data_IF_766118656301
#
_entry.id   IF_766118656301
#
_cell.length_a   1.000
_cell.length_b   1.000
_cell.length_c   1.000
_cell.angle_alpha   90.00
_cell.angle_beta   90.00
_cell.angle_gamma   90.00
#
_symmetry.space_group_name_H-M   'P 1'
#
loop_
_entity.id
_entity.type
_entity.pdbx_description
1 polymer ?
#
# COMPACT_ATOMS: atom_id res chain seq x y z
N UNK A 1 -32.23 35.90 15.18
CA UNK A 1 -31.30 35.02 14.24
C UNK A 1 -30.19 34.00 14.88
N UNK A 2 -29.83 33.23 13.94
CA UNK A 2 -28.26 32.38 14.12
C UNK A 2 -27.57 32.93 14.76
N UNK A 3 -26.89 33.07 15.76
CA UNK A 3 -25.57 33.64 15.77
C UNK A 3 -24.13 33.21 15.05
N UNK A 4 -24.29 31.79 15.28
CA UNK A 4 -23.56 31.10 15.36
C UNK A 4 -23.51 29.91 14.59
N UNK A 5 -22.84 28.67 13.49
CA UNK A 5 -22.98 27.98 13.02
C UNK A 5 -22.24 27.34 12.85
N UNK A 6 -21.74 25.79 13.03
CA UNK A 6 -20.59 24.53 13.07
C UNK A 6 -21.14 23.69 11.78
N UNK A 7 -20.40 23.81 11.17
CA UNK A 7 -20.58 22.52 10.08
C UNK A 7 -19.63 21.48 9.44
N UNK A 8 -19.75 20.58 9.68
CA UNK A 8 -18.86 19.41 9.51
C UNK A 8 -19.17 18.26 8.34
N UNK A 9 -18.32 17.66 7.74
CA UNK A 9 -18.78 16.76 6.62
C UNK A 9 -19.00 17.22 5.26
N UNK A 10 -18.57 18.38 5.43
CA UNK A 10 -18.60 19.34 4.00
C UNK A 10 -17.48 19.90 3.40
N UNK A 11 -17.24 18.81 2.52
CA UNK A 11 -16.17 19.08 0.81
C UNK A 11 -16.25 20.92 0.49
N UNK A 12 -14.76 20.96 -0.18
CA UNK A 12 -14.95 22.40 -0.49
C UNK A 12 -15.64 22.31 -1.85
N UNK A 13 -16.24 21.40 -2.36
CA UNK A 13 -16.95 20.85 -3.47
C UNK A 13 -18.28 21.41 -3.59
N UNK A 14 -18.87 21.16 -2.17
CA UNK A 14 -20.61 21.64 -1.85
C UNK A 14 -20.20 23.06 -1.65
N UNK A 15 -19.41 23.91 -1.32
CA UNK A 15 -19.55 25.26 -1.05
C UNK A 15 -19.39 26.15 -1.45
N UNK A 16 -19.25 25.92 -2.93
CA UNK A 16 -18.72 26.98 -3.60
C UNK A 16 -19.82 27.59 -4.83
N UNK A 17 -21.31 26.79 -4.99
CA UNK A 17 -21.83 27.05 -6.24
C UNK A 17 -23.32 26.23 -5.36
N UNK A 18 -23.92 25.99 -4.56
CA UNK A 18 -25.01 25.72 -4.12
C UNK A 18 -25.89 26.91 -3.02
N UNK A 19 -25.21 27.65 -2.57
CA UNK A 19 -25.54 29.30 -1.76
C UNK A 19 -24.84 29.96 -1.78
N UNK A 20 -25.05 31.32 -2.22
CA UNK A 20 -24.47 32.68 -1.83
C UNK A 20 -24.60 32.76 -0.30
N UNK A 21 -25.04 32.29 0.45
CA UNK A 21 -25.02 32.33 1.77
C UNK A 21 -23.89 32.29 2.92
N UNK A 22 -22.96 31.03 2.20
CA UNK A 22 -22.12 30.05 3.40
C UNK A 22 -20.59 31.14 2.63
N UNK A 23 -20.40 32.28 1.58
CA UNK A 23 -19.18 32.77 1.53
C UNK A 23 -18.61 33.72 2.62
N UNK A 24 -19.33 33.49 3.76
CA UNK A 24 -19.13 34.36 4.70
C UNK A 24 -17.91 32.80 6.29
N UNK A 25 -18.47 31.57 5.41
CA UNK A 25 -17.94 30.66 6.59
C UNK A 25 -16.44 30.89 6.65
N UNK A 26 -16.26 30.42 7.91
CA UNK A 26 -14.77 30.17 7.78
C UNK A 26 -14.63 28.84 8.39
N UNK A 27 -12.95 28.37 7.45
CA UNK A 27 -12.79 27.47 6.91
C UNK A 27 -11.59 26.44 8.09
N UNK A 28 -11.82 26.13 9.12
CA UNK A 28 -11.15 26.14 10.22
C UNK A 28 -10.17 24.65 10.40
N UNK A 29 -10.44 23.91 9.55
CA UNK A 29 -10.27 22.40 9.49
C UNK A 29 -9.17 22.45 9.64
N UNK A 30 -7.89 22.89 9.11
CA UNK A 30 -6.22 22.95 8.91
C UNK A 30 -5.94 23.54 10.31
N UNK A 31 -6.85 24.22 11.24
CA UNK A 31 -6.21 24.80 12.44
C UNK A 31 -5.78 23.54 13.32
N UNK A 32 -4.31 23.40 13.86
CA UNK A 32 -3.93 22.15 14.90
C UNK A 32 -4.82 22.30 15.99
N UNK A 33 -5.48 22.85 16.57
CA UNK A 33 -6.67 22.62 17.52
C UNK A 33 -7.70 21.64 16.97
N UNK A 34 -8.01 22.10 15.92
CA UNK A 34 -9.08 21.01 15.27
C UNK A 34 -8.50 19.45 14.38
N UNK A 35 -7.31 19.23 14.14
CA UNK A 35 -6.91 18.25 14.25
C UNK A 35 -7.08 16.70 14.67
N UNK A 36 -7.65 16.57 16.14
CA UNK A 36 -8.09 15.72 16.26
C UNK A 36 -9.87 15.49 16.29
N UNK A 37 -10.53 16.67 15.29
CA UNK A 37 -11.77 16.28 15.39
C UNK A 37 -12.27 15.53 14.57
N UNK A 38 -11.70 15.27 13.66
CA UNK A 38 -12.27 14.27 12.47
C UNK A 38 -12.11 12.50 12.72
N UNK A 39 -11.42 12.40 14.00
CA UNK A 39 -10.68 10.72 14.53
C UNK A 39 -11.03 10.76 15.85
N UNK A 40 -11.05 9.75 15.84
CA UNK A 40 -10.27 9.39 17.68
C UNK A 40 -8.66 9.28 17.86
N UNK A 41 -7.81 9.63 19.02
CA UNK A 41 -6.53 8.84 19.17
C UNK A 41 -6.52 7.71 19.37
N UNK A 42 -5.24 7.80 19.62
CA UNK A 42 -4.64 6.19 20.19
C UNK A 42 -4.92 6.06 21.45
N UNK A 43 -4.93 7.00 22.56
CA UNK A 43 -5.64 6.61 23.81
C UNK A 43 -6.55 6.29 23.85
N UNK A 44 -7.39 6.42 23.11
CA UNK A 44 -8.87 6.26 23.12
C UNK A 44 -9.20 5.21 22.52
N UNK A 45 -8.58 4.70 21.36
CA UNK A 45 -8.75 3.56 21.00
C UNK A 45 -8.01 2.58 22.00
N UNK A 46 -7.02 2.58 22.39
CA UNK A 46 -6.81 1.96 23.29
C UNK A 46 -7.23 1.46 25.15
N UNK A 47 -7.94 2.82 25.26
CA UNK A 47 -9.10 2.43 26.36
C UNK A 47 -10.09 1.38 25.62
N UNK A 48 -10.72 1.85 24.63
CA UNK A 48 -11.99 1.12 24.08
C UNK A 48 -11.42 -0.66 23.92
N UNK A 49 -10.35 -0.87 23.62
CA UNK A 49 -9.51 -2.12 23.00
C UNK A 49 -9.56 -2.83 24.12
N UNK A 50 -9.06 -2.05 25.21
CA UNK A 50 -8.98 -2.62 26.60
C UNK A 50 -9.79 -3.01 27.70
N UNK A 51 -11.20 -2.27 27.33
CA UNK A 51 -12.50 -2.92 27.49
C UNK A 51 -13.30 -3.78 26.62
N UNK A 52 -13.00 -3.99 25.89
CA UNK A 52 -13.51 -5.16 24.65
C UNK A 52 -12.50 -6.81 25.09
N UNK A 53 -11.50 -5.92 25.77
CA UNK A 53 -10.36 -7.84 25.88
C UNK A 53 -11.00 -7.78 27.43
N UNK A 54 -11.19 -6.81 28.06
CA UNK A 54 -11.63 -7.39 29.71
C UNK A 54 -13.42 -8.12 29.55
N UNK A 55 -14.00 -7.80 28.59
CA UNK A 55 -15.18 -8.11 28.08
C UNK A 55 -15.23 -9.61 27.78
N UNK A 56 -14.60 -10.00 26.66
CA UNK A 56 -14.32 -11.12 25.85
C UNK A 56 -13.27 -12.18 26.64
N UNK A 57 -13.08 -11.48 27.91
CA UNK A 57 -11.50 -12.35 28.32
C UNK A 57 -9.97 -13.02 27.93
N UNK A 58 -9.89 -11.94 26.96
CA UNK A 58 -8.50 -12.01 26.27
C UNK A 58 -7.62 -11.10 27.11
N UNK A 59 -6.35 -12.11 26.75
CA UNK A 59 -5.01 -11.58 27.49
C UNK A 59 -4.58 -10.30 27.18
N UNK A 60 -3.66 -9.48 27.39
CA UNK A 60 -3.33 -8.04 27.17
C UNK A 60 -2.50 -8.37 25.97
N UNK A 61 -1.28 -9.33 26.13
CA UNK A 61 -0.85 -8.91 24.81
C UNK A 61 -1.83 -9.21 23.42
N UNK A 62 -3.67 -10.25 23.73
CA UNK A 62 -4.30 -10.26 22.53
C UNK A 62 -4.29 -8.84 22.21
N UNK A 63 -4.78 -7.88 23.10
CA UNK A 63 -4.99 -6.57 23.20
C UNK A 63 -4.25 -5.53 22.79
N UNK A 64 -2.66 -5.43 23.27
CA UNK A 64 -1.69 -4.83 22.40
C UNK A 64 -1.94 -4.98 21.04
N UNK A 65 -2.25 -6.51 20.44
CA UNK A 65 -1.91 -7.07 19.35
C UNK A 65 -3.20 -6.47 18.12
N UNK A 66 -4.20 -6.48 18.73
CA UNK A 66 -5.18 -5.40 18.33
C UNK A 66 -5.59 -4.10 18.16
N UNK A 67 -4.79 -3.59 19.27
CA UNK A 67 -4.14 -2.30 19.51
C UNK A 67 -3.23 -1.83 18.45
N UNK A 68 -2.46 -2.51 18.10
CA UNK A 68 -1.06 -2.65 17.19
C UNK A 68 -1.67 -3.23 15.16
N UNK A 69 -3.16 -3.60 14.77
CA UNK A 69 -3.44 -4.06 14.17
C UNK A 69 -4.61 -2.96 13.74
N UNK A 70 -5.26 -2.03 14.71
CA UNK A 70 -5.97 -0.80 14.01
C UNK A 70 -5.28 0.19 13.20
N UNK A 71 -3.66 0.39 14.65
CA UNK A 71 -2.66 1.68 14.16
C UNK A 71 -2.33 1.09 12.82
N UNK A 72 -2.13 -0.34 12.15
CA UNK A 72 -1.58 -0.48 10.94
C UNK A 72 -2.69 -0.12 10.01
N UNK A 73 -3.63 -0.12 10.15
CA UNK A 73 -4.84 -0.38 9.15
C UNK A 73 -5.68 0.98 9.20
N UNK A 74 -5.69 1.81 10.62
CA UNK A 74 -6.79 2.89 10.37
C UNK A 74 -6.39 4.06 10.84
N UNK A 75 -5.05 4.50 11.60
CA UNK A 75 -4.84 5.33 11.65
C UNK A 75 -3.62 6.19 10.83
N UNK A 76 -3.02 7.73 10.98
CA UNK A 76 -2.27 7.41 10.47
C UNK A 76 -2.70 9.30 9.78
N UNK A 77 -3.79 9.79 9.52
CA UNK A 77 -4.80 11.01 9.31
C UNK A 77 -4.09 12.18 9.81
N UNK A 78 -3.85 12.70 9.64
CA UNK A 78 -3.07 14.43 9.81
C UNK A 78 -3.74 15.44 8.99
N UNK A 79 -4.46 16.30 9.32
CA UNK A 79 -4.69 17.12 8.41
C UNK A 79 -4.64 18.92 8.93
N UNK A 80 -3.80 18.88 9.77
CA UNK A 80 -3.17 19.88 9.96
C UNK A 80 -1.61 20.22 9.91
N UNK A 81 -0.75 20.71 8.83
CA UNK A 81 0.35 21.41 9.15
C UNK A 81 1.46 21.44 10.38
N UNK A 82 0.77 21.84 10.92
CA UNK A 82 1.30 22.36 12.23
C UNK A 82 0.79 21.47 13.55
N UNK A 83 0.50 19.74 13.40
CA UNK A 83 -0.04 19.07 14.04
C UNK A 83 1.16 17.73 13.68
N UNK A 84 1.29 16.87 14.51
CA UNK A 84 1.93 15.56 14.76
C UNK A 84 1.04 14.59 15.22
N UNK A 85 0.50 14.79 15.69
CA UNK A 85 -0.72 14.02 16.16
C UNK A 85 -1.37 13.12 15.11
N UNK A 86 -1.52 11.81 14.94
CA UNK A 86 -2.06 11.71 13.77
C UNK A 86 -4.01 10.41 14.75
N UNK A 87 -4.52 10.75 13.71
CA UNK A 87 -5.93 10.40 14.12
C UNK A 87 -6.30 9.04 13.15
N UNK A 88 -7.36 8.16 14.21
CA UNK A 88 -8.07 7.10 13.25
C UNK A 88 -9.35 7.60 12.23
N UNK A 89 -9.68 6.79 11.49
CA UNK A 89 -10.35 6.96 10.84
C UNK A 89 -11.83 6.69 11.39
N UNK A 90 -13.01 7.21 12.41
CA UNK A 90 -14.21 6.77 13.01
C UNK A 90 -14.98 5.88 12.48
N UNK A 91 -15.07 6.16 11.14
CA UNK A 91 -15.99 4.60 10.46
C UNK A 91 -15.39 3.36 10.58
N UNK A 92 -13.81 3.89 10.04
CA UNK A 92 -13.29 2.02 9.98
C UNK A 92 -12.94 1.54 11.72
N UNK A 93 -12.70 2.78 12.61
CA UNK A 93 -12.37 2.02 13.38
C UNK A 93 -13.52 1.54 14.64
N UNK A 94 -14.30 2.22 14.58
CA UNK A 94 -15.95 2.08 15.08
C UNK A 94 -16.66 0.15 14.05
N UNK A 95 -16.00 -0.06 13.03
CA UNK A 95 -16.32 -1.02 12.39
C UNK A 95 -15.26 -2.23 13.47
N UNK A 96 -14.21 -1.84 13.61
CA UNK A 96 -13.82 -2.99 13.76
C UNK A 96 -13.29 -3.56 15.13
N UNK A 97 -14.06 -2.53 16.08
CA UNK A 97 -14.55 -2.11 17.64
C UNK A 97 -15.88 -3.11 17.95
N UNK A 98 -17.10 -2.52 16.74
CA UNK A 98 -17.84 -3.49 17.05
C UNK A 98 -18.01 -5.06 16.42
N UNK A 99 -17.13 -5.37 15.55
CA UNK A 99 -16.60 -6.88 15.09
C UNK A 99 -16.22 -7.69 16.14
N UNK A 100 -15.17 -7.05 16.91
CA UNK A 100 -14.07 -7.07 18.09
C UNK A 100 -15.07 -7.58 19.46
N UNK A 101 -15.81 -6.31 19.64
CA UNK A 101 -16.59 -6.56 20.70
C UNK A 101 -17.42 -7.79 20.89
N UNK A 102 -18.49 -7.87 19.28
CA UNK A 102 -19.32 -9.26 19.10
C UNK A 102 -19.26 -10.40 19.09
N UNK A 103 -17.77 -10.31 18.64
CA UNK A 103 -17.38 -12.19 18.42
C UNK A 103 -16.41 -12.03 19.21
N UNK A 104 -15.47 -11.43 19.55
CA UNK A 104 -14.04 -11.52 20.21
C UNK A 104 -13.11 -11.74 19.43
N UNK A 105 -13.24 -11.27 17.99
CA UNK A 105 -12.53 -11.30 16.94
C UNK A 105 -12.31 -10.84 16.41
N UNK A 106 -10.82 -10.20 15.10
CA UNK A 106 -11.14 -9.55 14.38
C UNK A 106 -11.91 -9.48 13.48
N UNK A 107 -12.67 -8.75 12.42
CA UNK A 107 -13.50 -8.31 11.30
C UNK A 107 -12.66 -9.18 9.79
N UNK A 108 -13.56 -10.28 9.31
CA UNK A 108 -12.77 -10.65 8.39
C UNK A 108 -12.38 -10.56 7.66
N UNK A 109 -12.85 -9.14 7.11
CA UNK A 109 -12.50 -7.91 6.14
C UNK A 109 -12.16 -6.65 6.46
N UNK A 110 -10.84 -6.42 6.94
CA UNK A 110 -10.36 -5.00 7.13
C UNK A 110 -10.97 -3.88 6.28
N UNK A 111 -11.28 -3.68 5.60
CA UNK A 111 -11.83 -2.77 4.90
C UNK A 111 -13.43 -3.07 4.93
N UNK A 112 -14.54 -2.40 5.39
CA UNK A 112 -16.10 -2.12 5.55
C UNK A 112 -16.23 -1.60 3.64
N UNK A 113 -17.17 -2.37 3.44
CA UNK A 113 -18.09 -2.30 1.93
C UNK A 113 -18.70 -0.93 2.41
N UNK A 114 -19.16 -0.11 3.45
CA UNK A 114 -19.28 1.26 3.28
C UNK A 114 -18.50 2.31 2.82
N UNK A 115 -17.35 1.72 2.89
CA UNK A 115 -16.26 2.75 2.10
C UNK A 115 -16.33 2.60 0.50
N UNK A 116 -17.00 2.02 -0.49
CA UNK A 116 -17.47 1.79 -1.45
C UNK A 116 -17.38 3.04 -2.26
N UNK A 117 -17.83 3.79 -1.67
CA UNK A 117 -17.84 5.49 -2.45
C UNK A 117 -16.53 5.64 -2.49
N UNK A 118 -15.22 5.40 -1.99
CA UNK A 118 -14.12 5.93 -2.01
C UNK A 118 -13.21 4.99 -3.29
N UNK A 119 -13.76 3.76 -3.58
CA UNK A 119 -13.79 3.34 -5.36
C UNK A 119 -14.04 3.92 -6.17
N UNK A 120 -15.47 4.47 -5.87
CA UNK A 120 -16.25 5.61 -6.78
C UNK A 120 -15.38 6.67 -7.42
N UNK A 121 -14.66 6.87 -6.14
CA UNK A 121 -13.39 8.23 -6.25
C UNK A 121 -12.30 8.38 -6.79
N UNK A 122 -11.97 7.19 -6.09
CA UNK A 122 -10.70 6.55 -6.89
C UNK A 122 -10.40 6.59 -8.41
N UNK A 123 -11.68 5.60 -8.61
CA UNK A 123 -11.92 5.06 -10.31
C UNK A 123 -12.56 6.74 -11.29
N UNK A 124 -12.80 7.88 -10.54
CA UNK A 124 -12.91 9.09 -10.92
C UNK A 124 -11.73 9.91 -11.22
N UNK A 125 -10.65 9.41 -10.26
CA UNK A 125 -9.23 10.41 -9.96
C UNK A 125 -8.55 9.45 -11.29
N UNK A 126 -8.69 8.15 -11.45
CA UNK A 126 -7.82 7.98 -12.12
C UNK A 126 -8.35 7.88 -13.87
N UNK A 127 -8.99 8.46 -14.05
CA UNK A 127 -9.75 9.71 -15.38
C UNK A 127 -9.20 10.87 -15.41
N UNK A 128 -8.76 11.20 -14.82
CA UNK A 128 -8.08 12.89 -15.21
C UNK A 128 -6.90 12.89 -15.57
N UNK A 129 -6.09 14.02 -16.23
CA UNK A 129 -5.43 13.48 -16.56
C UNK A 129 -3.79 13.25 -15.76
N UNK A 130 -3.62 14.24 -14.80
CA UNK A 130 -3.43 14.07 -13.75
C UNK A 130 -3.04 12.65 -12.66
N UNK A 131 -4.40 11.88 -13.17
CA UNK A 131 -4.98 10.94 -11.69
C UNK A 131 -3.65 10.02 -12.02
N UNK A 132 -3.74 9.37 -13.07
CA UNK A 132 -2.82 7.66 -13.02
C UNK A 132 -1.68 8.15 -12.57
N UNK A 133 -0.76 9.00 -13.11
CA UNK A 133 0.30 9.62 -12.50
C UNK A 133 0.87 9.54 -11.00
N UNK A 134 -0.21 10.56 -10.45
CA UNK A 134 -0.11 10.74 -9.19
C UNK A 134 -0.71 9.41 -8.64
N UNK A 135 -1.79 8.66 -8.82
CA UNK A 135 -1.95 7.49 -8.24
C UNK A 135 -0.70 6.48 -8.36
N UNK A 136 0.18 6.27 -9.69
CA UNK A 136 1.03 5.60 -9.17
C UNK A 136 2.27 5.95 -8.42
N UNK A 137 2.82 7.44 -8.30
CA UNK A 137 3.71 7.96 -7.49
C UNK A 137 3.26 8.14 -6.16
N UNK A 138 2.33 8.05 -5.56
CA UNK A 138 1.88 8.26 -4.50
C UNK A 138 1.78 6.42 -3.51
N UNK A 139 1.37 5.74 -4.47
CA UNK A 139 1.52 3.88 -4.28
C UNK A 139 3.07 3.66 -4.26
N UNK A 140 3.93 4.27 -5.61
CA UNK A 140 5.34 3.29 -5.29
C UNK A 140 6.44 4.30 -4.62
N UNK A 141 5.94 5.65 -3.98
CA UNK A 141 7.09 6.48 -3.26
C UNK A 141 7.76 6.43 -4.27
N UNK A 142 8.26 7.01 -5.25
CA UNK A 142 8.80 7.33 -5.85
C UNK A 142 9.14 8.67 -5.87
N UNK A 143 8.22 10.11 -5.86
CA UNK A 143 8.28 11.20 -5.97
C UNK A 143 6.91 11.35 -4.58
N UNK A 144 7.40 12.27 -3.64
CA UNK A 144 6.56 12.96 -2.86
C UNK A 144 5.57 13.69 -3.21
N UNK A 145 4.61 13.17 -3.10
CA UNK A 145 2.75 14.27 -3.78
C UNK A 145 3.33 15.31 -3.24
N UNK A 146 3.51 16.46 -4.19
CA UNK A 146 3.82 18.00 -2.95
C UNK A 146 3.43 18.49 -3.95
N UNK A 147 2.75 19.66 -3.05
CA UNK A 147 1.76 20.86 -3.58
C UNK A 147 2.37 21.93 -2.46
N UNK A 148 2.38 22.91 -3.17
CA UNK A 148 2.02 24.41 -2.57
C UNK A 148 0.73 24.66 -1.88
N UNK A 149 0.12 24.75 -1.82
CA UNK A 149 -0.96 25.12 -0.78
C UNK A 149 -2.56 23.76 -1.58
N UNK A 150 -3.21 23.63 -0.97
CA UNK A 150 -4.52 23.19 -1.24
C UNK A 150 -5.35 24.02 -2.04
N UNK A 151 -6.23 23.60 -3.04
CA UNK A 151 -7.08 24.05 -3.40
C UNK A 151 -8.09 24.47 -2.35
N UNK A 152 -8.51 25.56 -2.63
CA UNK A 152 -9.57 26.30 -1.26
C UNK A 152 -10.93 26.15 -1.82
N UNK A 153 -10.88 25.70 -3.26
CA UNK A 153 -12.69 25.78 -3.62
C UNK A 153 -12.34 24.58 -4.85
N UNK A 154 -13.74 24.06 -4.95
CA UNK A 154 -14.09 22.90 -6.49
C UNK A 154 -15.43 23.27 -6.86
N UNK A 155 -15.52 24.40 -7.49
CA UNK A 155 -16.48 24.84 -8.73
C UNK A 155 -17.36 23.94 -9.03
N UNK A 156 -18.67 23.65 -9.49
CA UNK A 156 -19.15 22.61 -10.32
C UNK A 156 -18.29 23.12 -12.09
N UNK A 157 -18.73 24.56 -12.22
CA UNK A 157 -17.84 24.76 -13.30
C UNK A 157 -16.12 24.74 -13.23
N UNK A 158 -15.84 24.75 -12.03
CA UNK A 158 -14.57 24.37 -12.37
C UNK A 158 -13.91 22.67 -12.71
N UNK A 159 -14.87 22.03 -11.38
CA UNK A 159 -14.79 20.60 -11.89
C UNK A 159 -15.22 20.03 -13.21
N UNK A 160 -15.96 20.76 -13.93
CA UNK A 160 -16.40 20.65 -15.63
C UNK A 160 -15.47 21.14 -16.53
N UNK A 161 -14.84 22.59 -15.82
CA UNK A 161 -13.79 23.41 -17.39
C UNK A 161 -12.67 23.43 -17.42
N UNK A 162 -12.29 23.80 -15.67
CA UNK A 162 -11.11 24.26 -15.25
C UNK A 162 -9.83 22.97 -15.45
N UNK A 163 -8.69 23.23 -15.91
CA UNK A 163 -7.85 22.05 -16.26
C UNK A 163 -7.63 21.59 -15.20
N UNK A 164 -7.37 20.40 -14.93
CA UNK A 164 -7.39 19.20 -13.95
C UNK A 164 -5.89 18.79 -13.50
N UNK A 165 -5.32 20.13 -13.34
CA UNK A 165 -3.94 19.81 -13.33
C UNK A 165 -2.95 18.98 -12.06
N UNK A 166 -1.76 18.70 -11.56
CA UNK A 166 -1.42 18.03 -10.40
C UNK A 166 -2.02 18.74 -9.01
N UNK A 167 -2.02 19.47 -8.76
CA UNK A 167 -2.24 20.52 -7.77
C UNK A 167 -3.98 20.36 -7.35
N UNK A 168 -5.05 20.11 -8.45
CA UNK A 168 -6.24 19.99 -8.81
C UNK A 168 -6.59 18.48 -8.02
N UNK A 169 -5.66 17.45 -8.77
CA UNK A 169 -5.91 16.51 -8.04
C UNK A 169 -5.33 15.80 -6.94
N UNK A 170 -4.40 16.52 -6.31
CA UNK A 170 -3.64 16.02 -5.58
C UNK A 170 -4.18 16.52 -4.12
N UNK A 171 -4.95 17.61 -3.94
CA UNK A 171 -5.73 18.32 -3.52
C UNK A 171 -7.68 17.60 -3.33
N UNK A 172 -7.98 16.78 -4.45
CA UNK A 172 -9.02 16.06 -4.73
C UNK A 172 -8.87 14.83 -3.38
N UNK A 173 -7.62 14.25 -3.64
CA UNK A 173 -7.45 13.00 -3.15
C UNK A 173 -7.20 13.38 -1.86
N UNK A 174 -6.60 14.54 -1.22
CA UNK A 174 -6.78 14.72 0.47
C UNK A 174 -8.01 14.99 0.67
N UNK A 175 -8.96 15.95 0.38
CA UNK A 175 -10.38 15.96 0.58
C UNK A 175 -10.94 14.54 0.71
N UNK A 176 -10.58 14.02 -0.18
CA UNK A 176 -11.67 12.64 -0.16
C UNK A 176 -10.94 11.74 0.83
N UNK A 177 -10.09 12.03 1.55
CA UNK A 177 -8.98 11.71 2.78
C UNK A 177 -8.49 9.98 2.42
N UNK A 178 -7.95 10.03 1.16
CA UNK A 178 -7.29 8.80 0.05
C UNK A 178 -5.82 9.76 0.45
N UNK A 179 -5.30 10.78 0.34
CA UNK A 179 -4.35 11.22 1.13
C UNK A 179 -4.12 12.03 2.31
N UNK A 180 -3.27 12.40 3.10
CA UNK A 180 -3.43 13.09 4.33
C UNK A 180 -1.71 13.80 4.39
N UNK A 181 -1.87 14.68 5.13
CA UNK A 181 -0.83 15.59 5.50
C UNK A 181 0.96 14.67 6.19
N UNK A 182 1.93 14.79 5.28
CA UNK A 182 3.11 14.19 4.91
C UNK A 182 4.23 14.27 6.02
N UNK A 183 3.98 15.68 5.91
CA UNK A 183 5.32 16.65 6.23
C UNK A 183 5.30 18.02 5.29
N UNK A 184 6.65 18.65 5.41
CA UNK A 184 7.23 19.88 4.30
C UNK A 184 7.63 19.65 3.50
N UNK A 185 8.38 19.81 2.31
CA UNK A 185 9.29 19.46 1.67
C UNK A 185 10.63 20.34 2.36
N UNK A 186 11.37 20.83 1.55
CA UNK A 186 12.75 21.15 1.91
C UNK A 186 12.43 22.62 0.87
N UNK A 187 11.50 22.70 0.05
CA UNK A 187 10.83 23.79 -0.28
C UNK A 187 9.84 24.32 -0.01
N UNK A 188 9.25 24.23 1.33
CA UNK A 188 8.06 24.74 1.75
C UNK A 188 7.44 24.02 0.95
N UNK A 189 6.36 23.16 0.30
CA UNK A 189 5.50 22.72 0.07
C UNK A 189 5.19 21.86 0.44
N UNK A 190 3.75 21.71 1.14
CA UNK A 190 3.23 20.15 1.37
C UNK A 190 3.02 19.22 1.01
N UNK A 191 4.05 17.96 1.52
CA UNK A 191 3.85 16.37 0.95
C UNK A 191 2.71 15.81 1.64
N UNK A 192 1.82 15.67 0.77
CA UNK A 192 1.08 14.33 0.91
C UNK A 192 1.36 13.03 0.79
N UNK A 193 0.49 12.06 2.04
CA UNK A 193 1.01 10.77 2.13
C UNK A 193 0.14 9.89 1.95
N UNK A 194 -0.15 8.61 1.66
CA UNK A 194 -1.03 7.64 1.94
C UNK A 194 -1.21 7.02 3.57
N UNK A 195 -2.47 7.38 4.39
CA UNK A 195 -2.10 7.52 5.32
C UNK A 195 -2.03 6.16 6.13
N UNK A 196 -2.29 4.96 5.54
CA UNK A 196 -2.64 3.67 6.33
C UNK A 196 -2.86 2.21 5.30
N UNK A 197 -2.80 1.44 5.44
CA UNK A 197 -2.42 -0.06 4.55
C UNK A 197 -4.29 -0.01 4.18
N UNK A 198 -5.21 0.04 4.41
CA UNK A 198 -6.46 0.09 3.56
C UNK A 198 -6.34 1.22 2.74
N UNK A 199 -6.73 2.36 2.82
CA UNK A 199 -6.18 3.37 1.84
C UNK A 199 -5.29 2.76 0.88
N UNK A 200 -4.28 2.69 1.16
CA UNK A 200 -2.72 1.72 0.27
C UNK A 200 -3.75 0.51 -0.33
N UNK A 201 -4.83 0.09 -0.03
CA UNK A 201 -5.53 -0.60 -1.19
C UNK A 201 -6.16 -0.54 -2.11
N UNK A 202 -6.53 1.04 -2.13
CA UNK A 202 -7.71 1.63 -2.84
C UNK A 202 -6.76 1.90 -3.89
N UNK A 203 -5.20 2.69 -3.69
CA UNK A 203 -4.47 2.51 -4.73
C UNK A 203 -3.97 1.40 -5.78
N UNK A 204 -3.75 0.64 -5.12
CA UNK A 204 -3.26 -0.77 -5.57
C UNK A 204 -3.98 -1.53 -6.67
N UNK A 205 -5.63 -1.59 -5.84
CA UNK A 205 -6.80 -2.16 -6.52
C UNK A 205 -6.81 -0.68 -7.89
N UNK A 206 -6.73 0.59 -7.62
CA UNK A 206 -6.72 1.35 -8.89
C UNK A 206 -5.63 1.30 -9.80
N UNK A 207 -4.61 0.91 -9.59
CA UNK A 207 -3.52 0.57 -10.57
C UNK A 207 -3.60 -0.39 -11.50
N UNK A 208 -4.27 -1.38 -10.60
CA UNK A 208 -4.25 -3.26 -11.25
C UNK A 208 -6.01 -2.79 -12.38
N UNK A 209 -6.55 -2.55 -11.98
CA UNK A 209 -7.72 -1.80 -12.91
C UNK A 209 -7.42 -1.17 -13.89
N UNK A 210 -6.35 -0.43 -13.95
CA UNK A 210 -5.85 1.27 -15.24
C UNK A 210 -4.59 -0.06 -15.78
N UNK A 211 -3.95 -1.11 -15.74
CA UNK A 211 -3.20 -1.87 -16.09
C UNK A 211 -3.65 -3.10 -16.73
N UNK A 212 -4.76 -3.90 -16.14
CA UNK A 212 -5.20 -5.43 -15.98
C UNK A 212 -6.47 -4.92 -16.09
N UNK A 213 -7.35 -4.84 -17.18
CA UNK A 213 -8.20 -4.68 -17.82
C UNK A 213 -9.32 -5.80 -17.50
N UNK A 214 -10.67 -6.24 -16.68
CA UNK A 214 -10.91 -7.55 -16.52
C UNK A 214 -11.12 -8.08 -17.16
N UNK A 215 -11.16 -9.83 -16.55
CA UNK A 215 -11.53 -11.29 -17.18
C UNK A 215 -10.54 -12.00 -16.99
N UNK A 216 -10.11 -13.00 -18.16
CA UNK A 216 -9.25 -14.51 -17.92
C UNK A 216 -7.95 -13.66 -16.96
N UNK A 217 -7.10 -12.59 -17.32
CA UNK A 217 -5.91 -11.98 -17.04
C UNK A 217 -6.27 -11.69 -15.30
N UNK A 218 -7.16 -10.99 -15.00
CA UNK A 218 -7.23 -11.04 -13.00
C UNK A 218 -7.58 -12.89 -12.69
N UNK A 219 -8.11 -13.78 -13.29
CA UNK A 219 -8.20 -15.14 -12.55
C UNK A 219 -6.33 -16.11 -12.68
N UNK A 220 -5.89 -15.64 -13.64
CA UNK A 220 -4.48 -15.67 -14.01
C UNK A 220 -3.70 -15.46 -12.73
N UNK A 221 -3.66 -13.37 -12.74
CA UNK A 221 -3.13 -13.17 -11.83
C UNK A 221 -3.22 -13.60 -10.41
N UNK A 222 -3.89 -13.91 -10.17
CA UNK A 222 -5.01 -14.50 -8.64
C UNK A 222 -4.74 -15.63 -8.41
N UNK A 223 -4.44 -16.86 -9.19
CA UNK A 223 -3.93 -18.13 -9.03
C UNK A 223 -2.37 -17.76 -8.81
N UNK A 224 -2.05 -16.68 -9.65
CA UNK A 224 -0.08 -16.79 -9.62
C UNK A 224 0.19 -16.26 -8.24
N UNK A 225 -0.54 -15.56 -7.37
CA UNK A 225 -0.21 -15.10 -6.18
C UNK A 225 -0.90 -15.94 -5.09
N UNK A 226 -2.08 -16.97 -5.39
CA UNK A 226 -2.37 -18.25 -4.82
C UNK A 226 -1.14 -18.99 -4.14
N UNK A 227 -0.65 -19.10 -5.61
CA UNK A 227 0.87 -20.39 -5.28
C UNK A 227 1.67 -19.39 -4.73
N UNK A 228 2.22 -18.38 -4.89
CA UNK A 228 2.97 -17.66 -4.14
C UNK A 228 2.56 -18.06 -2.05
N UNK A 229 1.33 -17.69 -2.66
CA UNK A 229 1.37 -17.67 -0.47
C UNK A 229 1.23 -19.12 -0.34
N UNK A 230 0.63 -20.04 -0.94
CA UNK A 230 0.42 -21.40 -0.53
C UNK A 230 1.77 -22.14 -0.53
N UNK A 231 2.32 -22.52 -1.41
CA UNK A 231 3.71 -23.04 -1.95
C UNK A 231 5.28 -22.46 -2.18
N UNK A 232 5.31 -20.88 -2.25
CA UNK A 232 6.34 -20.02 -1.75
C UNK A 232 7.34 -20.41 -3.29
N UNK A 233 5.60 -20.75 -4.17
CA UNK A 233 6.72 -20.44 -5.44
C UNK A 233 6.38 -19.04 -6.19
N UNK A 234 6.93 -18.40 -6.69
CA UNK A 234 7.00 -17.16 -6.94
C UNK A 234 6.97 -17.21 -8.40
N UNK A 235 7.23 -18.34 -9.24
CA UNK A 235 7.85 -18.10 -10.67
C UNK A 235 6.57 -17.67 -11.98
N UNK A 236 4.96 -18.47 -11.01
CA UNK A 236 4.00 -18.02 -12.51
C UNK A 236 3.76 -16.62 -12.11
N UNK A 237 3.98 -15.83 -10.82
CA UNK A 237 3.98 -14.50 -10.55
C UNK A 237 4.71 -14.02 -11.71
N UNK A 238 5.78 -13.98 -11.80
CA UNK A 238 6.95 -13.70 -11.94
C UNK A 238 6.87 -13.87 -14.06
N UNK A 239 6.25 -14.48 -14.52
CA UNK A 239 6.11 -15.63 -15.85
C UNK A 239 4.42 -14.75 -16.29
N UNK A 240 3.88 -14.33 -15.17
CA UNK A 240 2.69 -13.23 -15.24
C UNK A 240 2.73 -11.98 -15.99
N UNK A 241 4.01 -11.69 -14.71
CA UNK A 241 4.34 -9.88 -14.84
C UNK A 241 5.23 -10.10 -16.07
N UNK A 242 6.16 -10.44 -16.62
CA UNK A 242 6.84 -10.43 -17.91
C UNK A 242 5.77 -10.62 -19.05
N UNK A 243 4.82 -11.50 -19.17
CA UNK A 243 3.82 -11.36 -20.17
C UNK A 243 2.50 -10.45 -20.63
N UNK A 244 2.18 -10.00 -19.45
CA UNK A 244 1.28 -8.98 -19.05
C UNK A 244 1.89 -7.31 -18.97
N UNK A 245 2.22 -7.36 -17.81
CA UNK A 245 2.63 -6.19 -16.98
C UNK A 245 3.61 -5.10 -17.94
N UNK A 246 4.69 -5.94 -17.99
CA UNK A 246 6.05 -5.32 -18.93
C UNK A 246 5.48 -4.75 -20.14
N UNK A 247 4.70 -5.79 -20.83
CA UNK A 247 3.97 -5.09 -22.04
C UNK A 247 3.40 -3.59 -22.01
N UNK A 248 2.54 -3.77 -21.05
CA UNK A 248 1.33 -2.20 -20.43
C UNK A 248 2.65 -1.50 -20.43
N UNK A 249 3.68 -1.36 -19.34
CA UNK A 249 4.83 -0.79 -18.66
C UNK A 249 5.66 0.15 -20.16
N UNK A 250 6.28 -1.00 -21.04
CA UNK A 250 6.63 -0.32 -22.54
C UNK A 250 6.03 0.45 -22.88
N UNK A 251 4.65 0.46 -23.44
CA UNK A 251 3.89 1.24 -24.15
C UNK A 251 3.16 2.75 -23.58
N UNK A 252 4.21 3.11 -22.05
CA UNK A 252 2.93 3.92 -21.36
C UNK A 252 4.41 4.58 -20.70
N UNK A 253 4.39 5.91 -20.76
CA UNK A 253 5.08 6.86 -20.38
C UNK A 253 5.41 6.50 -18.83
N UNK A 254 4.88 5.39 -17.77
CA UNK A 254 4.84 5.35 -16.60
C UNK A 254 6.22 4.58 -16.21
N UNK A 255 7.58 4.03 -17.34
CA UNK A 255 8.64 3.61 -17.20
C UNK A 255 9.46 4.88 -17.11
N UNK A 256 9.83 4.86 -15.69
CA UNK A 256 10.87 5.14 -14.88
C UNK A 256 11.82 4.09 -14.99
N UNK A 257 13.09 3.80 -15.46
CA UNK A 257 13.74 2.67 -15.43
C UNK A 257 14.71 2.30 -14.48
N UNK A 258 13.79 1.62 -13.41
CA UNK A 258 13.61 1.35 -11.92
C UNK A 258 13.18 0.66 -11.19
N UNK A 259 13.64 0.52 -9.94
CA UNK A 259 13.10 -1.03 -9.48
C UNK A 259 11.92 -0.53 -8.63
N UNK A 260 11.47 0.49 -8.96
CA UNK A 260 9.51 0.99 -8.29
C UNK A 260 9.04 0.47 -9.28
N UNK A 261 9.00 0.75 -10.07
CA UNK A 261 8.48 0.04 -11.39
C UNK A 261 8.16 -1.19 -11.03
N UNK A 262 8.87 -2.12 -10.69
CA UNK A 262 8.69 -3.61 -10.37
C UNK A 262 8.15 -3.71 -9.06
N UNK A 263 8.85 -2.83 -8.15
CA UNK A 263 7.85 -3.50 -6.36
C UNK A 263 6.69 -2.85 -6.92
N UNK A 264 6.01 -1.87 -7.81
CA UNK A 264 4.70 -1.42 -7.99
C UNK A 264 3.80 -2.45 -8.68
N UNK A 265 4.68 -3.17 -9.40
CA UNK A 265 3.79 -4.02 -10.45
C UNK A 265 3.78 -5.80 -9.34
N UNK A 266 4.78 -5.93 -8.61
CA UNK A 266 4.56 -6.70 -7.35
C UNK A 266 3.85 -6.41 -6.47
N UNK A 267 3.58 -5.14 -6.05
CA UNK A 267 2.89 -4.74 -5.02
C UNK A 267 0.98 -5.01 -5.20
N UNK A 268 1.10 -4.45 -6.41
CA UNK A 268 -0.53 -4.60 -6.89
C UNK A 268 -1.10 -6.00 -7.06
N UNK A 269 -0.34 -6.94 -7.52
CA UNK A 269 -0.83 -8.21 -7.40
C UNK A 269 -1.23 -9.13 -6.30
N UNK A 270 0.07 -8.48 -5.47
CA UNK A 270 0.10 -9.63 -4.14
C UNK A 270 -0.59 -8.59 -3.10
N UNK A 271 -1.46 -7.68 -3.53
CA UNK A 271 -2.21 -6.58 -2.24
C UNK A 271 -3.48 -7.42 -2.05
N UNK A 272 -2.92 -8.39 -1.02
CA UNK A 272 -4.18 -8.61 0.08
C UNK A 272 -4.03 -8.51 1.45
N UNK A 273 -4.50 -7.40 2.20
CA UNK A 273 -4.99 -7.33 3.38
C UNK A 273 -6.13 -7.86 4.13
N UNK A 274 -6.67 -9.20 3.49
CA UNK A 274 -7.56 -9.95 4.18
C UNK A 274 -6.93 -11.06 5.05
N UNK A 275 -5.01 -11.39 4.10
CA UNK A 275 -4.34 -12.35 4.85
C UNK A 275 -3.70 -11.66 5.44
N UNK A 276 -2.64 -10.33 4.69
CA UNK A 276 -1.17 -10.08 5.35
C UNK A 276 -1.86 -8.81 5.74
N UNK A 277 -0.41 -8.21 6.53
CA UNK A 277 -0.03 -7.33 6.99
C UNK A 277 0.86 -6.72 5.95
N UNK A 278 0.86 -5.68 4.93
CA UNK A 278 1.79 -5.43 3.84
C UNK A 278 2.63 -4.43 4.54
N UNK A 279 3.58 -4.24 4.68
CA UNK A 279 4.80 -3.29 5.14
C UNK A 279 5.39 -3.13 3.45
N UNK A 280 5.54 -1.60 3.24
CA UNK A 280 6.82 -1.25 2.23
C UNK A 280 7.70 -0.01 2.92
N UNK A 281 8.57 -0.77 3.21
CA UNK A 281 9.98 0.48 4.00
C UNK A 281 9.39 1.56 5.13
N UNK A 282 8.84 2.62 5.55
CA UNK A 282 7.89 3.47 6.20
C UNK A 282 8.02 3.10 7.66
N UNK A 283 7.99 2.00 7.85
CA UNK A 283 7.70 1.94 9.67
C UNK A 283 9.08 0.98 10.11
N UNK A 284 10.04 0.98 9.49
CA UNK A 284 10.90 -0.37 10.38
C UNK A 284 12.39 0.20 9.84
N UNK A 285 12.65 1.62 10.70
CA UNK A 285 14.12 1.94 10.62
C UNK A 285 15.40 1.86 9.63
N UNK A 286 15.55 2.25 8.60
CA UNK A 286 16.32 2.78 7.35
C UNK A 286 16.97 1.63 6.84
N UNK A 287 16.48 0.60 6.84
CA UNK A 287 16.80 -0.77 5.79
C UNK A 287 16.15 -0.46 4.47
N UNK A 288 16.88 -1.27 3.39
CA UNK A 288 15.95 -1.69 2.63
C UNK A 288 15.58 -2.80 2.30
N UNK A 289 14.28 -3.57 2.73
CA UNK A 289 13.38 -4.27 1.65
C UNK A 289 12.33 -3.78 1.73
N UNK A 290 12.12 -3.80 -0.18
CA UNK A 290 11.07 -3.35 -0.50
C UNK A 290 9.19 -3.91 -0.35
N UNK A 291 9.52 -5.39 -0.31
CA UNK A 291 7.98 -5.92 -0.01
C UNK A 291 7.99 -7.33 1.25
N UNK A 292 7.25 -6.83 1.90
CA UNK A 292 7.51 -7.41 3.63
C UNK A 292 5.37 -7.67 3.39
N UNK A 293 5.53 -9.22 3.17
CA UNK A 293 3.92 -9.62 3.61
C UNK A 293 3.60 -10.72 4.84
N UNK A 294 3.42 -10.33 6.14
CA UNK A 294 3.43 -10.78 7.41
C UNK A 294 1.80 -11.08 7.26
N UNK A 295 1.87 -12.88 7.49
CA UNK A 295 0.59 -13.01 7.49
C UNK A 295 -0.34 -12.43 8.85
N UNK A 296 -1.41 -12.11 8.94
CA UNK A 296 -2.28 -11.13 10.52
C UNK A 296 -2.24 -12.30 11.01
N UNK A 297 -2.02 -11.93 12.45
CA UNK A 297 -2.38 -12.88 13.82
C UNK A 297 -3.64 -13.93 13.82
N UNK A 298 -4.43 -13.29 13.45
CA UNK A 298 -5.64 -14.24 13.37
C UNK A 298 -6.05 -14.87 12.46
N UNK A 299 -5.45 -14.73 11.21
CA UNK A 299 -4.87 -15.52 9.96
C UNK A 299 -4.16 -16.71 9.94
N UNK A 300 -3.08 -16.55 11.28
CA UNK A 300 -2.14 -17.78 11.17
C UNK A 300 -2.36 -19.22 11.57
N UNK A 301 -4.00 -19.16 11.73
CA UNK A 301 -4.64 -20.95 11.38
C UNK A 301 -4.71 -21.08 9.75
N UNK A 302 -4.55 -20.20 8.63
CA UNK A 302 -4.43 -20.65 7.55
C UNK A 302 -3.04 -21.21 7.55
N UNK A 303 -2.44 -21.93 6.10
CA UNK A 303 -1.39 -22.53 6.45
C UNK A 303 -0.44 -21.96 4.63
N UNK A 304 -0.78 -20.09 4.94
CA UNK A 304 0.12 -19.32 4.06
C UNK A 304 1.42 -18.76 4.63
N UNK A 305 1.99 -18.96 3.83
CA UNK A 305 3.63 -18.24 4.32
C UNK A 305 4.00 -16.62 4.17
N UNK A 306 4.49 -16.69 5.36
CA UNK A 306 5.36 -14.99 4.88
C UNK A 306 5.89 -14.85 4.37
N UNK A 307 6.11 -13.61 3.48
CA UNK A 307 6.88 -13.38 2.20
C UNK A 307 7.46 -12.12 2.26
N UNK A 308 8.98 -12.36 1.87
CA UNK A 308 9.89 -11.04 2.00
C UNK A 308 10.57 -10.87 -0.03
N UNK A 309 10.21 -9.76 -0.05
CA UNK A 309 10.94 -9.87 -2.16
C UNK A 309 11.88 -8.79 -1.27
N UNK A 310 13.20 -8.90 -2.10
CA UNK A 310 13.89 -8.08 -2.23
C UNK A 310 13.77 -7.77 -3.87
N UNK A 311 13.81 -6.42 -4.66
CA UNK A 311 13.80 -6.38 -5.56
C UNK A 311 15.10 -6.06 -6.38
N UNK A 312 15.84 -5.54 -7.68
CA UNK A 312 17.29 -5.45 -7.97
C UNK A 312 16.42 -4.93 -9.60
N UNK A 313 17.58 -3.99 -10.16
CA UNK A 313 17.11 -3.69 -11.63
C UNK A 313 18.54 -3.26 -12.13
N UNK A 314 18.75 -4.38 -13.53
CA UNK A 314 20.01 -4.27 -14.63
C UNK A 314 18.97 -3.55 -15.47
N UNK A 315 19.51 -1.99 -16.52
CA UNK A 315 18.83 -1.63 -17.30
C UNK A 315 19.54 -2.16 -18.44
N UNK A 316 19.16 -2.23 -19.70
CA UNK A 316 19.36 -2.66 -21.24
C UNK A 316 20.43 -2.59 -21.26
N UNK A 317 21.00 -0.97 -20.67
CA UNK A 317 22.76 -0.55 -21.03
C UNK A 317 23.09 -1.15 -20.05
N UNK A 318 23.53 -1.49 -18.94
CA UNK A 318 24.01 -2.43 -18.45
C UNK A 318 24.22 -3.99 -18.71
N UNK A 319 23.43 -4.05 -18.82
CA UNK A 319 22.99 -5.39 -19.50
C UNK A 319 23.96 -5.66 -20.91
N UNK A 320 24.44 -4.50 -21.80
CA UNK A 320 25.25 -4.90 -22.81
C UNK A 320 24.29 -5.22 -23.99
N UNK A 321 22.59 -5.17 -23.82
CA UNK A 321 21.38 -5.97 -24.65
C UNK A 321 20.57 -5.79 -24.78
N UNK A 322 19.65 -5.95 -26.39
CA UNK A 322 18.77 -5.27 -26.36
C UNK A 322 17.60 -5.91 -26.01
N UNK A 323 16.21 -5.54 -26.13
CA UNK A 323 15.07 -6.00 -25.37
C UNK A 323 14.68 -7.39 -25.89
N UNK A 324 14.53 -7.54 -27.52
CA UNK A 324 14.32 -8.40 -28.34
C UNK A 324 15.66 -9.66 -27.88
N UNK A 325 16.70 -9.61 -27.90
CA UNK A 325 17.75 -10.71 -27.72
C UNK A 325 17.38 -11.13 -26.22
N UNK A 326 17.18 -9.84 -25.23
CA UNK A 326 17.01 -10.79 -23.50
C UNK A 326 15.69 -11.39 -23.62
N UNK A 327 14.48 -11.52 -24.41
CA UNK A 327 13.26 -12.12 -24.56
C UNK A 327 13.54 -13.55 -24.68
N UNK A 328 14.61 -13.51 -26.00
CA UNK A 328 14.65 -14.83 -26.58
C UNK A 328 15.97 -15.77 -25.76
N UNK A 329 16.81 -15.23 -24.47
CA UNK A 329 17.61 -15.51 -24.55
C UNK A 329 16.92 -16.41 -23.03
N UNK A 330 17.82 -18.04 -22.68
CA UNK A 330 17.36 -18.78 -22.27
C UNK A 330 17.79 -18.69 -20.33
N UNK A 331 16.91 -18.88 -19.58
CA UNK A 331 17.43 -18.40 -18.36
C UNK A 331 18.56 -18.52 -17.57
N UNK A 332 19.40 -19.60 -17.69
CA UNK A 332 20.09 -19.89 -17.65
C UNK A 332 21.90 -19.05 -17.87
N UNK A 333 21.29 -18.67 -19.14
CA UNK A 333 22.47 -17.43 -19.90
C UNK A 333 22.19 -15.72 -19.23
N UNK A 334 20.78 -15.62 -18.68
CA UNK A 334 20.25 -14.74 -18.02
C UNK A 334 21.21 -14.54 -16.74
N UNK A 335 20.77 -15.50 -16.04
CA UNK A 335 21.45 -15.77 -14.50
C UNK A 335 22.86 -16.15 -14.77
N UNK A 336 23.94 -16.23 -15.75
CA UNK A 336 25.29 -16.16 -16.12
C UNK A 336 25.60 -14.68 -16.55
N UNK A 337 25.11 -13.67 -16.50
CA UNK A 337 25.34 -11.99 -16.92
C UNK A 337 25.84 -11.62 -15.51
N UNK A 338 27.14 -11.06 -15.74
CA UNK A 338 28.09 -10.25 -14.65
C UNK A 338 26.94 -9.74 -13.76
N UNK A 339 26.33 -8.80 -14.68
CA UNK A 339 25.19 -7.72 -14.12
C UNK A 339 24.45 -8.10 -13.16
N UNK A 340 23.92 -9.15 -13.65
CA UNK A 340 22.81 -9.94 -13.09
C UNK A 340 23.40 -10.48 -11.51
N UNK A 341 24.30 -11.43 -11.87
CA UNK A 341 24.67 -11.57 -10.71
C UNK A 341 25.39 -11.37 -9.64
N UNK A 342 26.03 -9.62 -9.95
CA UNK A 342 26.24 -9.15 -9.27
C UNK A 342 24.76 -8.78 -8.36
N UNK A 343 23.61 -8.52 -9.03
CA UNK A 343 22.29 -7.96 -8.16
C UNK A 343 21.95 -8.56 -7.12
N UNK A 344 21.63 -10.33 -7.80
CA UNK A 344 21.63 -11.43 -7.16
C UNK A 344 22.52 -11.28 -5.62
N UNK A 345 23.40 -10.96 -5.61
CA UNK A 345 24.24 -10.89 -4.37
C UNK A 345 23.96 -10.06 -3.76
N UNK A 346 23.61 -8.66 -4.31
CA UNK A 346 23.34 -7.26 -3.00
C UNK A 346 21.56 -7.79 -2.76
N UNK A 347 20.85 -8.39 -3.47
CA UNK A 347 19.73 -8.96 -3.10
C UNK A 347 19.63 -10.09 -1.77
N UNK A 348 20.96 -11.09 -1.82
CA UNK A 348 20.65 -11.85 -1.25
C UNK A 348 21.50 -10.89 0.37
N UNK A 349 22.17 -10.21 0.23
CA UNK A 349 22.74 -9.04 1.33
C UNK A 349 21.76 -8.81 2.28
N UNK A 350 20.83 -7.79 1.42
CA UNK A 350 19.77 -7.58 1.71
C UNK A 350 18.73 -7.80 2.48
N UNK A 351 18.02 -9.28 1.51
CA UNK A 351 17.46 -10.45 2.28
C UNK A 351 18.15 -10.90 3.94
N UNK A 352 18.91 -11.04 3.92
CA UNK A 352 19.58 -11.64 5.22
C UNK A 352 19.51 -10.69 6.49
N UNK A 353 19.64 -9.42 6.15
CA UNK A 353 19.68 -8.76 7.43
C UNK A 353 17.99 -8.58 7.86
N UNK A 354 17.52 -8.74 6.83
CA UNK A 354 16.08 -8.38 7.10
C UNK A 354 15.34 -9.52 7.46
N UNK A 355 15.57 -10.78 6.93
CA UNK A 355 15.24 -12.30 7.73
C UNK A 355 15.62 -11.99 9.60
N UNK A 356 16.56 -11.41 9.95
CA UNK A 356 17.08 -11.41 10.97
C UNK A 356 16.19 -10.55 11.78
N UNK A 357 15.71 -9.40 10.99
CA UNK A 357 14.74 -8.32 12.16
C UNK A 357 13.31 -8.77 12.60
N UNK A 358 12.80 -9.28 11.23
CA UNK A 358 11.48 -10.32 11.44
C UNK A 358 11.37 -11.43 12.11
N UNK A 359 12.87 -12.63 12.14
CA UNK A 359 12.60 -13.28 13.28
C UNK A 359 13.00 -12.58 14.63
N UNK A 360 13.75 -11.83 14.65
CA UNK A 360 13.94 -11.12 16.22
C UNK A 360 12.38 -10.33 16.43
N UNK A 361 11.34 -9.89 15.50
CA UNK A 361 10.23 -9.50 15.91
C UNK A 361 9.01 -10.77 16.17
N UNK A 362 9.07 -11.47 14.94
CA UNK A 362 8.22 -12.60 15.10
C UNK A 362 8.00 -14.06 15.28
N UNK A 363 9.65 -14.14 16.23
CA UNK A 363 9.84 -15.49 16.68
C UNK A 363 9.79 -16.54 15.36
N UNK A 364 9.04 -17.05 16.47
CA UNK A 364 8.50 -18.87 15.84
C UNK A 364 7.26 -19.05 15.24
N UNK A 365 6.78 -17.83 15.13
CA UNK A 365 5.55 -17.28 14.28
C UNK A 365 5.61 -17.41 12.84
N UNK A 366 6.48 -16.83 12.08
CA UNK A 366 6.91 -16.70 11.33
C UNK A 366 7.28 -18.05 10.14
N UNK A 367 6.59 -18.12 9.09
CA UNK A 367 6.88 -18.79 7.89
C UNK A 367 7.23 -18.30 7.05
N UNK A 368 8.51 -17.78 6.89
CA UNK A 368 8.88 -16.79 5.95
C UNK A 368 9.76 -17.75 5.20
N UNK A 369 9.33 -17.26 3.23
CA UNK A 369 10.12 -17.43 2.46
C UNK A 369 10.56 -16.24 2.22
N UNK A 370 11.68 -16.31 1.04
CA UNK A 370 12.33 -14.91 0.98
C UNK A 370 12.69 -15.23 -0.69
N UNK A 371 13.04 -13.80 -1.36
CA UNK A 371 12.92 -13.73 -2.35
C UNK A 371 13.81 -12.71 -3.09
N UNK A 372 15.09 -12.70 -3.82
CA UNK A 372 15.52 -11.80 -4.78
C UNK A 372 14.83 -11.79 -5.94
N UNK A 373 14.27 -10.92 -6.58
CA UNK A 373 14.11 -10.69 -8.10
C UNK A 373 14.73 -9.64 -8.95
N UNK A 374 15.63 -9.79 -9.45
CA UNK A 374 16.34 -9.11 -10.64
C UNK A 374 15.37 -8.96 -11.75
N UNK A 375 14.90 -8.05 -11.83
CA UNK A 375 14.63 -7.42 -13.23
C UNK A 375 15.50 -6.50 -14.20
N UNK A 376 15.74 -7.68 -15.97
CA UNK A 376 16.36 -7.09 -16.57
C UNK A 376 15.93 -6.25 -17.41
N UNK A 377 15.81 -5.30 -17.60
CA UNK A 377 15.15 -4.48 -18.60
C UNK A 377 13.33 -4.25 -17.62
N UNK A 378 12.73 -4.10 -18.41
CA UNK A 378 11.25 -4.69 -18.52
C UNK A 378 10.80 -5.17 -19.25
N UNK A 379 11.62 -6.32 -19.43
CA UNK A 379 11.87 -7.78 -20.54
C UNK A 379 11.45 -9.06 -19.50
N UNK A 380 12.77 -8.94 -18.61
CA UNK A 380 12.67 -10.80 -18.39
C UNK A 380 13.10 -10.30 -16.43
N UNK A 381 12.62 -11.62 -16.06
CA UNK A 381 12.81 -11.47 -14.47
C UNK A 381 13.39 -12.90 -13.71
N UNK A 382 14.85 -12.51 -13.39
CA UNK A 382 15.19 -13.60 -12.59
C UNK A 382 15.03 -13.74 -11.29
N UNK A 383 14.70 -15.09 -10.87
CA UNK A 383 14.23 -14.73 -9.53
C UNK A 383 15.74 -15.67 -8.78
N UNK A 384 15.78 -15.48 -7.65
CA UNK A 384 16.53 -16.70 -6.20
C UNK A 384 15.56 -16.77 -5.14
N UNK A 385 15.77 -17.79 -4.74
CA UNK A 385 14.83 -18.05 -3.52
C UNK A 385 15.57 -19.09 -2.79
N UNK A 386 15.78 -18.87 -1.43
CA UNK A 386 16.20 -19.89 -0.28
C UNK A 386 15.74 -21.10 -0.13
N UNK A 387 16.28 -21.65 -0.72
CA UNK A 387 16.14 -23.44 -0.35
C UNK A 387 16.70 -23.98 1.00
N UNK A 388 15.70 -23.36 2.27
CA UNK A 388 16.15 -23.98 3.28
C UNK A 388 14.61 -24.04 4.08
N UNK A 389 13.95 -24.95 4.46
CA UNK A 389 13.99 -26.21 5.01
C UNK A 389 13.40 -26.90 4.68
N UNK A 390 13.55 -27.91 3.44
CA UNK A 390 12.90 -29.60 3.86
C UNK A 390 13.55 -30.68 3.60
N UNK A 391 14.44 -30.27 3.90
CA UNK A 391 15.51 -31.58 3.55
C UNK A 391 15.31 -32.73 4.73
N UNK A 392 14.37 -32.70 5.96
CA UNK A 392 14.59 -33.84 6.84
C UNK A 392 12.93 -34.82 7.36
N UNK A 393 12.37 -34.78 5.99
CA UNK A 393 11.51 -35.95 6.25
C UNK A 393 11.32 -36.65 5.46
N UNK A 394 12.31 -37.45 4.56
CA UNK A 394 12.38 -38.52 3.74
C UNK A 394 13.91 -39.24 4.04
N UNK A 395 13.72 -39.92 5.84
CA UNK A 395 14.36 -41.15 6.06
C UNK A 395 13.96 -41.44 7.14
N UNK A 396 12.48 -41.97 7.20
CA UNK A 396 12.01 -43.39 8.40
C UNK A 396 10.94 -43.90 8.18
N UNK A 397 10.74 -44.87 6.94
CA UNK A 397 9.91 -45.27 6.59
C UNK A 397 10.48 -46.41 6.02
N UNK A 398 11.21 -47.55 6.21
CA UNK A 398 11.71 -48.58 6.41
C UNK A 398 12.40 -49.29 7.59
N UNK A 399 11.39 -49.55 8.04
CA UNK A 399 11.15 -51.15 9.08
C UNK A 399 9.75 -51.68 9.34
#
# INVERSE_FOLDING_TARGET
GLARVFITGVSPVVMSDLTSGYNVAENIYLLPHFNALCGFREAEIAGMVGQIARECDLSQAQADEALAMMRTFYNGYRFSRRSEEHVYNPTLALYFLKAFQRDCQYPDRMLDSNLAMDRGKMHYISRLSEGPRLIFNALSETEPVAIFELADRFGVEDMRYAPKGANFVASLLYYFGILTHGGMTPFGQLSLRIPNLVIRKLYAESIQEMLLPEGKDSDAARLAAETLYQYGDIKPLCDFIEQKYFKVFSNRDYAHSNELTIKTAFLTLLFNDNLYIMESEAELQRGHTDLTMIVRPDMRQYQVLDILIEFKFVSLKEAGLDGKALREMDTQMLQALPTVQEKQREAEEGLARYRARLKAKFGNALRLRSFGVVAVGFERLVTLSDRTEEGHLSASRQD
#
